data_IF_654211624119
#
_entry.id   IF_654211624119
#
_cell.length_a   1.000
_cell.length_b   1.000
_cell.length_c   1.000
_cell.angle_alpha   90.00
_cell.angle_beta   90.00
_cell.angle_gamma   90.00
#
_symmetry.space_group_name_H-M   'P 1'
#
loop_
_entity.id
_entity.type
_entity.pdbx_description
1 polymer ?
#
# COMPACT_ATOMS: atom_id res chain seq x y z
N UNK A 1 9.16 6.72 18.87
CA UNK A 1 9.40 7.99 18.50
C UNK A 1 8.64 7.53 17.05
N UNK A 2 7.18 8.01 16.50
CA UNK A 2 6.90 7.91 15.81
C UNK A 2 7.40 8.38 14.22
N UNK A 3 8.01 8.39 13.18
CA UNK A 3 8.63 8.97 12.61
C UNK A 3 8.44 8.62 10.98
N UNK A 4 8.59 9.68 9.74
CA UNK A 4 8.23 9.33 8.41
C UNK A 4 9.03 8.04 8.24
N UNK A 5 9.87 7.31 8.59
CA UNK A 5 10.43 6.27 8.25
C UNK A 5 10.27 5.20 8.62
N UNK A 6 9.60 5.47 9.96
CA UNK A 6 8.68 3.75 10.35
C UNK A 6 7.42 3.75 9.15
N UNK A 7 6.95 5.06 8.95
CA UNK A 7 5.64 4.76 8.03
C UNK A 7 5.93 4.64 6.82
N UNK A 8 6.60 5.32 5.80
CA UNK A 8 7.27 4.65 4.86
C UNK A 8 7.37 3.52 4.90
N UNK A 9 8.10 2.39 5.63
CA UNK A 9 8.36 1.41 6.06
C UNK A 9 7.01 0.30 5.95
N UNK A 10 5.93 0.74 7.19
CA UNK A 10 4.30 0.27 6.92
C UNK A 10 4.03 0.54 5.95
N UNK A 11 3.95 1.68 4.83
CA UNK A 11 2.87 1.69 4.14
C UNK A 11 3.52 1.21 2.37
N UNK A 12 5.29 0.71 2.62
CA UNK A 12 5.80 -0.14 1.88
C UNK A 12 5.11 -1.31 2.01
N UNK A 13 4.91 -1.74 3.18
CA UNK A 13 4.24 -3.27 3.60
C UNK A 13 3.12 -3.51 3.03
N UNK A 14 1.82 -2.39 3.45
CA UNK A 14 0.51 -2.37 2.80
C UNK A 14 0.78 -2.92 1.50
N UNK A 15 1.44 -1.68 0.16
CA UNK A 15 1.64 -2.06 -0.71
C UNK A 15 2.43 -3.36 -1.33
N UNK A 16 2.84 -3.81 -0.73
CA UNK A 16 3.39 -5.23 -1.12
C UNK A 16 2.35 -6.56 -0.59
N UNK A 17 2.14 -6.64 0.61
CA UNK A 17 1.00 -6.87 1.17
C UNK A 17 -0.79 -6.93 -0.58
N UNK A 18 -1.35 -6.21 -0.96
CA UNK A 18 -1.81 -5.89 -1.95
C UNK A 18 -1.33 -6.21 -2.61
N UNK A 19 -0.29 -6.37 -3.32
CA UNK A 19 0.00 -6.64 -4.53
C UNK A 19 -0.17 -8.76 -4.44
N UNK A 20 0.76 -8.77 -3.47
CA UNK A 20 0.69 -10.13 -3.02
C UNK A 20 -1.08 -10.93 -2.95
N UNK A 21 -2.01 -9.93 -2.88
CA UNK A 21 -3.20 -9.99 -2.55
C UNK A 21 -3.97 -10.53 -3.67
N UNK A 22 -3.96 -9.40 -4.54
CA UNK A 22 -3.97 -9.55 -6.26
C UNK A 22 -3.44 -10.97 -7.10
N UNK A 23 -2.38 -10.98 -6.70
CA UNK A 23 -1.62 -12.31 -7.27
C UNK A 23 -2.57 -13.41 -6.47
N UNK A 24 -2.63 -13.64 -5.46
CA UNK A 24 -3.29 -14.97 -4.32
C UNK A 24 -4.68 -14.60 -5.46
N UNK A 25 -5.42 -13.79 -5.47
CA UNK A 25 -6.93 -13.42 -6.29
C UNK A 25 -6.96 -14.11 -7.54
N UNK A 26 -5.53 -13.83 -8.66
CA UNK A 26 -5.59 -14.21 -9.81
C UNK A 26 -5.35 -15.94 -9.52
N UNK A 27 -4.37 -16.45 -9.16
CA UNK A 27 -4.23 -18.07 -8.83
C UNK A 27 -5.29 -18.69 -8.29
N UNK A 28 -6.18 -18.14 -7.25
CA UNK A 28 -7.39 -18.73 -7.31
C UNK A 28 -8.60 -18.76 -7.99
N UNK A 29 -8.47 -17.48 -9.23
CA UNK A 29 -9.27 -18.04 -10.64
C UNK A 29 -8.96 -18.93 -11.18
N UNK A 30 -7.64 -18.90 -11.47
CA UNK A 30 -7.06 -20.32 -12.27
C UNK A 30 -7.56 -21.58 -11.85
N UNK A 31 -7.05 -21.36 -10.57
CA UNK A 31 -7.17 -22.74 -9.53
C UNK A 31 -8.93 -23.15 -9.73
N UNK A 32 -9.74 -22.31 -9.39
CA UNK A 32 -11.26 -22.46 -9.68
C UNK A 32 -11.92 -23.14 -10.99
N UNK A 33 -10.98 -22.43 -11.81
CA UNK A 33 -11.54 -22.57 -13.03
C UNK A 33 -10.92 -24.39 -13.94
N UNK A 34 -9.47 -24.74 -13.33
CA UNK A 34 -9.06 -26.43 -13.13
C UNK A 34 -9.77 -27.03 -12.64
N UNK A 35 -10.12 -26.84 -10.98
CA UNK A 35 -11.25 -27.63 -10.39
C UNK A 35 -12.55 -27.61 -11.41
N UNK A 36 -13.28 -26.83 -12.01
CA UNK A 36 -14.70 -26.90 -12.49
C UNK A 36 -13.96 -28.00 -13.82
N UNK A 37 -12.90 -27.97 -14.70
CA UNK A 37 -12.42 -28.32 -15.95
C UNK A 37 -12.14 -29.96 -15.68
N UNK A 38 -11.26 -30.05 -15.01
CA UNK A 38 -10.71 -31.47 -14.11
C UNK A 38 -12.04 -32.75 -14.21
N UNK A 39 -13.21 -32.79 -13.87
CA UNK A 39 -14.50 -33.67 -13.88
C UNK A 39 -14.99 -33.73 -15.32
N UNK A 40 -14.63 -32.27 -16.49
CA UNK A 40 -15.23 -32.66 -17.56
C UNK A 40 -14.43 -33.28 -18.36
N UNK A 41 -13.09 -33.50 -18.48
CA UNK A 41 -12.12 -33.98 -18.82
C UNK A 41 -11.28 -35.18 -18.28
N UNK A 42 -11.99 -35.58 -17.42
CA UNK A 42 -11.54 -36.91 -16.36
C UNK A 42 -11.57 -38.47 -17.06
N UNK A 43 -13.01 -38.50 -17.75
CA UNK A 43 -13.78 -39.66 -18.19
C UNK A 43 -13.02 -39.74 -19.55
N UNK A 44 -12.19 -38.78 -20.43
CA UNK A 44 -11.48 -38.85 -21.58
C UNK A 44 -9.79 -39.22 -21.36
N UNK A 45 -10.20 -38.75 -20.39
CA UNK A 45 -8.35 -38.84 -19.87
C UNK A 45 -8.10 -39.77 -19.17
N UNK A 46 -8.90 -40.33 -18.05
CA UNK A 46 -8.54 -42.01 -17.75
C UNK A 46 -8.92 -42.84 -18.60
N UNK A 47 -9.96 -43.07 -19.67
CA UNK A 47 -9.95 -43.75 -20.74
C UNK A 47 -8.19 -43.89 -21.75
N UNK A 48 -7.68 -42.14 -22.07
CA UNK A 48 -6.81 -42.87 -22.47
C UNK A 48 -5.97 -43.23 -21.98
N UNK A 49 -5.38 -42.77 -20.58
CA UNK A 49 -4.31 -43.36 -19.42
C UNK A 49 -4.35 -45.07 -19.56
N UNK A 50 -5.72 -45.65 -19.64
CA UNK A 50 -5.56 -47.04 -19.66
C UNK A 50 -5.58 -47.71 -21.31
N UNK A 51 -5.75 -46.46 -22.25
CA UNK A 51 -5.24 -47.49 -23.46
C UNK A 51 -3.64 -47.10 -23.56
N UNK A 52 -3.05 -46.29 -23.29
CA UNK A 52 -1.54 -45.92 -23.14
C UNK A 52 -1.24 -46.65 -21.85
N UNK A 53 -0.88 -47.77 -21.19
CA UNK A 53 -0.44 -48.51 -20.17
C UNK A 53 -0.61 -47.39 -19.09
N UNK A 54 -0.79 -46.10 -18.58
CA UNK A 54 -0.44 -45.47 -17.55
C UNK A 54 -1.38 -45.63 -16.17
N UNK A 55 -1.19 -44.52 -15.76
CA UNK A 55 -2.11 -44.53 -14.65
C UNK A 55 -2.80 -42.88 -14.59
N UNK A 56 -3.91 -42.93 -14.74
CA UNK A 56 -4.83 -41.80 -14.22
C UNK A 56 -4.34 -41.21 -12.68
N UNK A 57 -4.11 -40.00 -12.69
CA UNK A 57 -4.19 -39.30 -11.63
C UNK A 57 -5.31 -37.98 -11.66
N UNK A 58 -5.97 -38.53 -10.23
CA UNK A 58 -6.50 -37.40 -10.39
C UNK A 58 -6.22 -36.20 -9.55
N UNK A 59 -6.03 -34.82 -9.96
CA UNK A 59 -5.65 -33.94 -9.93
C UNK A 59 -6.40 -33.17 -8.63
N UNK A 60 -7.80 -33.31 -8.78
CA UNK A 60 -8.94 -32.70 -8.17
C UNK A 60 -8.83 -32.85 -6.69
N UNK A 61 -8.13 -33.90 -5.74
CA UNK A 61 -7.71 -33.44 -4.29
C UNK A 61 -6.54 -32.60 -4.11
N UNK A 62 -5.71 -32.57 -4.79
CA UNK A 62 -3.92 -31.62 -5.06
C UNK A 62 -4.68 -30.01 -5.43
N UNK A 63 -5.93 -29.56 -6.10
CA UNK A 63 -6.27 -28.40 -6.61
C UNK A 63 -7.20 -27.91 -6.01
N UNK A 64 -8.17 -28.98 -4.39
CA UNK A 64 -8.64 -28.61 -3.86
C UNK A 64 -7.80 -28.04 -2.55
N UNK A 65 -6.89 -28.33 -2.37
CA UNK A 65 -6.12 -28.41 -1.32
C UNK A 65 -5.16 -27.59 -1.53
N UNK A 66 -4.75 -27.11 -2.56
CA UNK A 66 -4.51 -25.63 -3.26
C UNK A 66 -5.15 -24.26 -3.02
N UNK A 67 -7.00 -24.79 -3.40
CA UNK A 67 -7.26 -23.68 -3.28
C UNK A 67 -7.72 -23.36 -1.80
N UNK A 68 -7.74 -24.55 -1.00
CA UNK A 68 -7.53 -23.72 0.51
C UNK A 68 -6.61 -23.21 1.02
N UNK A 69 -5.32 -23.40 0.87
CA UNK A 69 -4.21 -22.85 0.95
C UNK A 69 -4.37 -21.49 0.90
N UNK A 70 -4.73 -21.57 -0.65
CA UNK A 70 -4.95 -19.77 -1.63
C UNK A 70 -5.92 -18.76 -0.75
N UNK A 71 -6.80 -19.46 0.15
CA UNK A 71 -8.21 -19.04 0.36
C UNK A 71 -7.64 -18.94 2.07
N UNK A 72 -6.22 -19.69 2.62
CA UNK A 72 -6.13 -18.88 3.91
C UNK A 72 -5.08 -17.79 3.54
N UNK A 73 -4.55 -17.89 2.86
CA UNK A 73 -3.39 -16.75 2.26
C UNK A 73 -4.22 -15.45 2.02
N UNK A 74 -4.86 -15.80 1.25
CA UNK A 74 -6.22 -14.29 1.16
C UNK A 74 -6.59 -13.74 2.26
N UNK A 75 -6.87 -14.11 3.09
CA UNK A 75 -7.49 -14.22 4.69
C UNK A 75 -6.32 -13.20 5.36
N UNK A 76 -4.87 -14.18 5.10
CA UNK A 76 -4.15 -13.92 6.44
C UNK A 76 -3.32 -12.46 5.91
N UNK A 77 -3.13 -12.49 4.40
CA UNK A 77 -3.34 -11.05 4.03
C UNK A 77 -4.27 -9.94 3.81
N UNK A 78 -5.57 -10.04 4.04
CA UNK A 78 -6.43 -9.12 4.28
C UNK A 78 -6.49 -8.57 5.31
N UNK A 79 -6.56 -9.53 6.55
CA UNK A 79 -6.19 -8.92 7.77
C UNK A 79 -5.00 -8.49 8.32
N UNK A 80 -3.75 -8.52 7.69
CA UNK A 80 -2.73 -7.82 7.66
C UNK A 80 -2.83 -6.58 7.19
N UNK A 81 -3.38 -7.07 5.89
CA UNK A 81 -2.85 -4.97 5.38
C UNK A 81 -4.59 -4.29 6.49
N UNK A 82 -5.14 -4.70 6.76
CA UNK A 82 -6.33 -4.04 7.91
C UNK A 82 -5.43 -3.15 9.03
N UNK A 83 -4.76 -4.33 9.32
CA UNK A 83 -4.20 -3.55 10.82
C UNK A 83 -3.16 -3.10 10.46
N UNK A 84 -2.05 -2.95 9.40
CA UNK A 84 -0.93 -2.46 8.80
C UNK A 84 -1.83 -0.88 8.48
N UNK A 85 -2.94 -0.82 8.23
CA UNK A 85 -3.78 0.60 7.20
C UNK A 85 -4.08 1.24 8.76
N UNK A 86 -4.72 0.29 9.26
CA UNK A 86 -4.87 1.15 11.19
C UNK A 86 -3.91 1.80 11.67
N UNK A 87 -2.74 0.77 11.86
CA UNK A 87 -1.17 1.50 12.62
C UNK A 87 -0.90 2.63 11.56
N UNK A 88 -0.89 2.31 9.96
CA UNK A 88 -0.70 3.53 9.47
C UNK A 88 -1.38 5.12 9.04
N UNK A 89 -2.89 4.78 9.75
CA UNK A 89 -3.75 6.03 10.26
C UNK A 89 -3.69 6.02 11.89
N UNK A 90 -3.32 5.37 12.26
CA UNK A 90 -2.75 6.31 14.11
C UNK A 90 -1.89 6.33 13.95
N UNK A 91 -0.72 6.13 13.14
CA UNK A 91 0.81 6.70 13.54
C UNK A 91 0.52 8.24 12.57
N UNK A 92 -0.02 8.01 11.36
CA UNK A 92 0.04 9.11 10.60
C UNK A 92 -0.70 10.59 11.18
N UNK A 93 -1.83 10.00 11.57
CA UNK A 93 -2.99 10.71 12.79
C UNK A 93 -1.96 11.51 14.16
N UNK A 94 -1.00 10.70 14.79
CA UNK A 94 -0.37 11.21 16.21
C UNK A 94 0.09 12.41 15.91
N UNK A 95 0.15 13.18 17.23
CA UNK A 95 0.25 14.38 17.62
C UNK A 95 1.66 14.50 17.75
N UNK A 96 2.53 13.65 18.00
CA UNK A 96 4.16 12.91 18.27
C UNK A 96 4.83 12.95 17.01
N UNK A 97 3.50 12.93 15.99
CA UNK A 97 4.95 12.24 14.33
C UNK A 97 5.83 13.23 14.03
N UNK A 98 6.99 12.48 13.81
CA UNK A 98 7.98 13.50 13.51
C UNK A 98 8.22 13.33 11.67
N UNK A 99 8.06 14.69 11.04
CA UNK A 99 8.78 15.28 10.28
C UNK A 99 10.25 15.15 9.69
N UNK A 100 10.81 14.46 9.27
CA UNK A 100 12.35 14.51 9.12
C UNK A 100 12.62 15.89 7.89
N UNK A 101 12.75 17.30 8.56
CA UNK A 101 13.17 18.03 7.59
C UNK A 101 14.21 18.75 7.89
N UNK A 102 14.80 19.18 6.82
CA UNK A 102 16.18 19.97 6.31
C UNK A 102 15.75 21.00 7.09
N UNK A 103 16.76 21.78 8.14
CA UNK A 103 16.78 23.08 8.11
C UNK A 103 18.20 23.89 8.03
N UNK A 104 18.23 25.17 7.83
CA UNK A 104 17.12 25.96 7.40
C UNK A 104 16.57 25.32 5.99
N UNK A 105 15.12 26.19 5.66
CA UNK A 105 14.73 25.74 4.71
C UNK A 105 14.83 26.71 2.97
N UNK A 106 14.92 26.44 2.21
CA UNK A 106 15.13 27.26 0.79
C UNK A 106 14.21 28.08 0.30
N UNK A 107 15.21 29.08 0.34
CA UNK A 107 13.90 30.10 0.14
C UNK A 107 14.27 30.00 -1.99
N UNK A 108 12.64 29.72 -2.68
CA UNK A 108 12.60 29.99 -4.04
C UNK A 108 11.62 30.53 -4.71
N UNK A 109 11.58 31.57 -5.70
CA UNK A 109 10.54 32.44 -6.65
C UNK A 109 9.25 32.63 -5.44
N UNK A 110 9.82 33.16 -4.38
CA UNK A 110 8.56 33.19 -3.68
C UNK A 110 7.55 32.16 -2.90
N UNK A 111 8.30 30.90 -2.65
CA UNK A 111 8.21 29.75 -1.96
C UNK A 111 8.94 29.64 -0.82
N UNK A 112 8.86 28.60 0.07
CA UNK A 112 9.41 28.29 1.09
C UNK A 112 9.59 26.36 0.98
N UNK A 113 10.95 25.87 0.67
CA UNK A 113 10.80 24.96 0.60
C UNK A 113 11.77 24.47 1.61
N UNK A 114 11.01 22.67 2.47
CA UNK A 114 11.81 22.00 2.96
C UNK A 114 12.04 20.72 2.67
N UNK A 115 13.04 20.17 2.37
CA UNK A 115 13.48 19.13 1.98
C UNK A 115 13.53 17.73 3.55
N UNK A 116 13.53 16.86 2.74
CA UNK A 116 13.77 15.41 3.83
C UNK A 116 15.09 15.29 3.91
N UNK A 117 15.84 15.39 5.39
CA UNK A 117 17.23 15.09 5.75
C UNK A 117 17.58 13.96 5.07
N UNK A 118 18.93 13.81 4.56
CA UNK A 118 19.81 12.91 3.96
C UNK A 118 19.07 13.12 2.69
N UNK A 119 18.18 14.02 1.90
CA UNK A 119 17.90 13.10 0.34
C UNK A 119 16.82 12.50 0.45
N UNK A 120 16.36 12.31 1.70
CA UNK A 120 15.35 10.80 1.37
C UNK A 120 14.43 11.16 0.76
N UNK A 121 13.32 10.65 0.20
CA UNK A 121 11.81 9.83 -0.33
C UNK A 121 11.38 9.54 0.40
N UNK A 122 10.10 9.62 0.39
CA UNK A 122 9.32 9.22 1.08
C UNK A 122 7.68 8.78 0.52
N UNK A 123 8.21 7.49 -0.88
CA UNK A 123 6.96 7.45 -1.44
C UNK A 123 5.74 6.89 -1.31
N UNK A 124 5.88 5.90 -0.46
CA UNK A 124 4.81 4.81 -0.04
C UNK A 124 3.77 5.65 0.77
N UNK A 125 4.65 6.24 1.57
CA UNK A 125 3.49 7.24 2.77
C UNK A 125 2.51 7.95 1.81
N UNK A 126 3.19 8.96 0.57
CA UNK A 126 2.25 9.54 -0.01
C UNK A 126 1.12 9.15 -1.31
N UNK A 127 1.79 7.70 -1.49
CA UNK A 127 0.91 7.08 -2.30
C UNK A 127 -0.15 6.68 -1.75
N UNK A 128 0.07 5.91 -0.14
CA UNK A 128 -0.79 5.61 0.45
C UNK A 128 -1.85 6.83 1.52
N UNK A 129 -1.59 8.18 1.64
CA UNK A 129 -2.04 9.13 1.66
C UNK A 129 -3.04 9.83 0.71
N UNK A 130 -2.93 9.67 -1.06
CA UNK A 130 -3.25 10.45 -1.83
C UNK A 130 -3.96 9.64 -1.97
N UNK A 131 -4.30 7.57 -1.63
CA UNK A 131 -5.41 6.61 -1.80
C UNK A 131 -6.46 7.14 -0.63
N UNK A 132 -5.90 7.31 0.48
CA UNK A 132 -7.29 7.71 1.73
C UNK A 132 -7.58 9.03 1.87
N UNK A 133 -7.26 9.62 1.18
CA UNK A 133 -8.11 11.19 0.92
C UNK A 133 -8.42 11.40 -0.28
N UNK A 134 -8.61 10.15 -1.47
CA UNK A 134 -9.19 10.45 -2.56
C UNK A 134 -8.18 11.26 -3.14
N UNK A 135 -6.84 12.37 -2.86
CA UNK A 135 -6.37 13.10 -3.99
C UNK A 135 -5.31 12.02 -4.49
N UNK A 136 -5.03 13.29 -5.61
CA UNK A 136 -3.70 12.41 -6.73
C UNK A 136 -2.40 13.39 -5.85
N UNK A 137 -1.38 12.29 -5.56
CA UNK A 137 -0.04 13.12 -5.27
C UNK A 137 0.30 13.89 -6.92
N UNK A 138 1.29 15.20 -6.27
CA UNK A 138 1.41 15.96 -4.88
C UNK A 138 0.04 16.25 -4.39
N UNK A 139 -0.10 16.15 -2.54
CA UNK A 139 -1.34 16.38 -2.12
C UNK A 139 -1.25 17.77 -1.73
N UNK A 140 -2.23 18.79 -2.38
CA UNK A 140 -1.86 19.83 -2.28
C UNK A 140 -3.23 20.34 -1.16
N UNK A 141 -2.98 20.87 0.02
CA UNK A 141 -3.52 21.40 0.99
C UNK A 141 -3.03 22.97 1.35
N UNK A 142 -4.24 23.78 1.09
CA UNK A 142 -3.91 25.05 1.01
C UNK A 142 -2.85 25.86 0.00
N UNK A 143 -2.28 26.44 0.98
CA UNK A 143 -0.69 26.59 0.38
C UNK A 143 0.32 25.97 0.56
N UNK A 144 0.06 25.05 1.11
CA UNK A 144 1.07 23.95 1.28
C UNK A 144 1.18 22.48 -0.01
N UNK A 145 2.40 22.33 -0.77
CA UNK A 145 2.54 21.22 -1.34
C UNK A 145 3.41 20.21 -0.72
N UNK A 146 2.55 18.85 -0.14
CA UNK A 146 3.34 17.66 0.07
C UNK A 146 3.59 17.04 -0.91
N UNK A 147 5.09 16.66 -1.19
CA UNK A 147 5.59 15.31 -2.26
C UNK A 147 6.41 14.63 -1.15
N UNK A 148 7.04 13.75 -2.47
CA UNK A 148 7.92 12.31 -2.03
C UNK A 148 8.68 12.99 -1.44
N UNK A 149 9.64 13.79 -2.28
CA UNK A 149 10.80 14.78 -2.06
C UNK A 149 11.33 16.45 -1.65
N UNK A 150 10.10 16.59 -1.41
CA UNK A 150 10.22 18.00 -0.81
C UNK A 150 8.73 18.59 -0.24
N UNK A 151 8.31 19.36 0.61
CA UNK A 151 6.93 20.28 0.82
C UNK A 151 7.68 21.85 0.48
N UNK A 152 6.53 22.21 -0.06
CA UNK A 152 6.47 23.42 -0.43
C UNK A 152 4.71 24.13 -0.06
N UNK A 153 6.00 25.32 0.54
CA UNK A 153 5.09 26.30 0.90
C UNK A 153 5.02 27.75 0.23
N UNK A 154 3.57 28.14 -0.23
CA UNK A 154 3.64 29.00 -1.02
C UNK A 154 3.77 30.61 -0.32
N UNK A 155 4.67 30.82 0.55
CA UNK A 155 5.46 32.45 1.01
C UNK A 155 6.75 32.32 1.18
N UNK A 156 7.31 33.39 1.11
CA UNK A 156 8.64 33.45 1.08
C UNK A 156 9.10 33.76 2.82
N UNK A 157 8.16 33.88 3.61
CA UNK A 157 8.35 34.26 5.49
C UNK A 157 8.36 32.89 6.26
N UNK A 158 9.63 32.55 6.58
CA UNK A 158 10.20 31.43 6.98
C UNK A 158 9.15 30.63 8.18
N UNK A 159 8.42 32.13 8.97
CA UNK A 159 7.50 32.02 10.48
C UNK A 159 6.23 31.63 9.11
N UNK A 160 6.23 32.31 8.94
CA UNK A 160 4.46 32.01 8.20
C UNK A 160 4.58 30.40 7.29
N UNK A 161 5.42 30.52 6.62
CA UNK A 161 6.39 28.91 6.06
C UNK A 161 5.28 27.74 6.65
N UNK A 162 6.44 27.73 8.22
CA UNK A 162 6.18 26.94 9.43
C UNK A 162 5.22 27.00 10.08
N UNK A 163 3.93 28.22 10.20
CA UNK A 163 2.49 27.68 10.24
C UNK A 163 1.71 27.46 9.45
N UNK A 164 1.82 27.44 8.46
CA UNK A 164 0.97 27.35 7.20
C UNK A 164 1.37 25.69 7.18
N UNK A 165 2.33 25.31 6.67
CA UNK A 165 3.12 23.68 6.91
C UNK A 165 2.13 23.09 8.33
N UNK A 166 2.27 23.84 9.20
CA UNK A 166 1.57 23.35 10.91
C UNK A 166 -0.07 23.29 10.64
N UNK A 167 -0.62 24.08 9.78
CA UNK A 167 -1.81 24.02 9.78
C UNK A 167 -2.28 23.39 8.52
N UNK A 168 -1.32 22.74 7.76
CA UNK A 168 -1.83 21.94 6.33
C UNK A 168 -1.74 20.75 7.10
N UNK A 169 -0.67 19.97 7.60
CA UNK A 169 -0.32 18.73 8.30
C UNK A 169 -1.54 18.61 9.48
N UNK A 170 -1.98 19.53 10.25
CA UNK A 170 -2.87 19.03 11.04
C UNK A 170 -4.32 18.72 10.22
N UNK A 171 -4.66 19.49 9.07
CA UNK A 171 -5.49 19.18 8.65
C UNK A 171 -6.09 17.59 7.91
N UNK A 172 -4.98 17.41 7.39
CA UNK A 172 -4.51 15.93 6.73
C UNK A 172 -4.65 15.15 7.97
N UNK A 173 -4.02 15.44 9.47
CA UNK A 173 -4.45 14.74 10.39
C UNK A 173 -6.18 14.40 10.91
N UNK A 174 -6.47 15.36 10.83
CA UNK A 174 -7.92 15.74 11.05
C UNK A 174 -9.11 14.66 10.01
N UNK A 175 -8.30 15.16 8.70
CA UNK A 175 -9.41 14.21 7.69
C UNK A 175 -9.15 13.17 8.11
N UNK A 176 -8.33 12.58 7.94
CA UNK A 176 -7.88 10.82 8.41
C UNK A 176 -8.12 10.22 9.62
N UNK A 177 -9.05 10.95 10.70
CA UNK A 177 -9.45 10.57 11.87
C UNK A 177 -10.98 10.60 12.10
N UNK A 178 -11.37 10.80 10.48
CA UNK A 178 -12.98 10.27 10.81
C UNK A 178 -12.91 9.30 10.79
#
# INVERSE_FOLDING_TARGET
>A
MVDFHYLEEVAGRIKSNRQQLTNVESELVRVNFRIHEVPLKGVTESTFAKMVGDQYHDELAELQKIKNELVSEKEKLGETIKTDTNTFVTEITSPDLVIPLELPPKFQEGNTIFKYKNGVKFNSIFDILSELLGLSAPILVKDVMFSSSEIVVKVSDEYEAKQKFISSMNEVQKTLSI
#
